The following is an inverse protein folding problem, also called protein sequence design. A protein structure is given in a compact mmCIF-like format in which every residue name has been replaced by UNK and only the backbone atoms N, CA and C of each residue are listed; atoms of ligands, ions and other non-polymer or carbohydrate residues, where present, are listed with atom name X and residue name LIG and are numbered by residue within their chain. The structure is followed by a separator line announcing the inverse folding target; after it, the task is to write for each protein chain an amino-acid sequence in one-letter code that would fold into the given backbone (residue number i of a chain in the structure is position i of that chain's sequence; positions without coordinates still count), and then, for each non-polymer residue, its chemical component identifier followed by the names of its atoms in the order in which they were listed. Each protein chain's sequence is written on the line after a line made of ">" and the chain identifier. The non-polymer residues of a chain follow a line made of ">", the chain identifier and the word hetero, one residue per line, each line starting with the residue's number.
data_IF_581330544029
#
_entry.id   IF_581330544029
#
_cell.length_a   1.000
_cell.length_b   1.000
_cell.length_c   1.000
_cell.angle_alpha   90.00
_cell.angle_beta   90.00
_cell.angle_gamma   90.00
#
_symmetry.space_group_name_H-M   'P 1'
#
loop_
_entity.id
_entity.type
_entity.pdbx_description
1 polymer ?
#
# COMPACT_ATOMS: atom_id res chain seq x y z
N UNK A 1 -1.42 1.87 25.19
CA UNK A 1 -1.04 2.72 24.50
C UNK A 1 -0.58 4.12 25.49
N UNK A 2 0.32 4.43 25.37
CA UNK A 2 1.58 5.42 26.43
C UNK A 2 0.87 6.92 25.43
N UNK A 3 0.53 7.66 26.68
CA UNK A 3 0.24 9.14 25.51
C UNK A 3 1.25 9.59 25.16
N UNK A 4 2.55 9.58 25.24
CA UNK A 4 3.63 9.69 24.06
C UNK A 4 3.56 8.99 22.92
N UNK A 5 3.14 8.47 22.97
CA UNK A 5 2.51 7.70 21.41
C UNK A 5 1.59 8.65 20.85
N UNK A 6 0.45 8.90 21.47
CA UNK A 6 -0.51 9.71 20.92
C UNK A 6 -0.46 11.02 20.52
N UNK A 7 0.68 11.65 21.29
CA UNK A 7 1.50 12.79 21.34
C UNK A 7 2.24 13.23 19.69
N UNK A 8 3.18 12.10 20.02
CA UNK A 8 3.77 11.88 18.59
C UNK A 8 3.35 11.67 17.42
N UNK A 9 1.71 11.12 17.07
CA UNK A 9 1.15 10.73 16.17
C UNK A 9 0.10 12.20 15.74
N UNK A 10 -0.25 12.75 16.30
CA UNK A 10 -0.43 14.28 16.23
C UNK A 10 0.40 15.32 15.78
N UNK A 11 1.76 14.93 16.21
CA UNK A 11 2.62 15.71 16.08
C UNK A 11 2.71 15.68 14.11
N UNK A 12 2.78 14.38 14.08
CA UNK A 12 3.55 13.81 12.60
C UNK A 12 2.32 14.11 11.50
N UNK A 13 0.85 14.00 12.04
CA UNK A 13 -0.20 14.42 11.61
C UNK A 13 -0.46 15.98 11.74
N UNK A 14 -0.27 16.35 11.87
CA UNK A 14 -0.21 18.27 12.01
C UNK A 14 0.58 19.02 11.05
N UNK A 15 2.17 18.02 11.03
CA UNK A 15 2.97 18.67 9.83
C UNK A 15 2.96 18.41 8.85
N UNK A 16 2.24 16.87 8.15
CA UNK A 16 2.03 16.25 7.39
C UNK A 16 0.55 17.66 6.60
N UNK A 17 -0.49 17.38 7.26
CA UNK A 17 -1.41 18.49 6.62
C UNK A 17 -1.35 19.87 6.88
N UNK A 18 -0.23 20.48 7.23
CA UNK A 18 -0.01 21.72 7.05
C UNK A 18 1.22 22.22 5.82
N UNK A 19 1.90 21.01 5.99
CA UNK A 19 3.09 21.32 4.84
C UNK A 19 3.00 20.16 3.40
N UNK A 20 2.43 18.76 3.76
CA UNK A 20 2.06 18.19 2.98
C UNK A 20 3.77 17.68 2.44
N UNK A 21 4.58 17.87 3.37
CA UNK A 21 6.34 17.32 3.16
C UNK A 21 6.71 16.57 4.20
N UNK A 22 7.35 15.26 3.44
CA UNK A 22 7.74 14.56 4.39
C UNK A 22 9.37 14.55 4.33
N UNK A 23 9.73 15.57 4.22
CA UNK A 23 11.73 15.94 4.14
C UNK A 23 12.08 16.66 5.40
N UNK A 24 10.89 16.53 6.20
CA UNK A 24 12.00 17.04 7.41
C UNK A 24 11.37 16.26 8.74
N UNK A 25 10.50 14.79 8.46
CA UNK A 25 9.93 13.96 9.25
C UNK A 25 11.31 13.09 9.32
N UNK A 26 11.53 12.87 10.49
CA UNK A 26 12.59 11.46 11.23
C UNK A 26 12.62 10.61 10.03
N UNK A 27 13.49 9.89 10.20
CA UNK A 27 13.73 8.37 9.93
C UNK A 27 12.59 7.09 9.59
N UNK A 28 12.64 7.11 10.89
CA UNK A 28 11.69 6.64 11.54
C UNK A 28 9.85 7.05 11.67
N UNK A 29 9.85 7.97 11.69
CA UNK A 29 8.65 8.87 11.66
C UNK A 29 8.16 8.63 10.18
N UNK A 30 8.97 8.75 8.86
CA UNK A 30 8.96 8.42 7.75
C UNK A 30 8.16 6.77 7.64
N UNK A 31 9.36 5.62 8.34
CA UNK A 31 8.34 4.45 7.75
C UNK A 31 6.86 4.38 8.91
N UNK A 32 6.86 4.61 10.04
CA UNK A 32 5.38 4.63 10.76
C UNK A 32 4.43 5.38 9.62
N UNK A 33 4.48 6.65 8.97
CA UNK A 33 3.79 6.77 8.33
C UNK A 33 3.62 6.39 7.27
N UNK A 34 4.21 5.74 6.40
CA UNK A 34 4.21 4.78 5.22
C UNK A 34 3.62 3.75 5.80
N UNK A 35 4.00 3.11 6.92
CA UNK A 35 3.00 1.44 7.20
C UNK A 35 1.85 1.97 7.70
N UNK A 36 1.42 3.05 8.30
CA UNK A 36 0.01 3.60 8.96
C UNK A 36 -1.01 4.03 7.57
N UNK A 37 -0.25 4.62 6.49
CA UNK A 37 -0.89 4.76 5.16
C UNK A 37 -1.31 3.70 4.35
N UNK A 38 -0.51 2.58 4.25
CA UNK A 38 -0.39 1.24 3.63
C UNK A 38 -1.23 0.61 4.31
N UNK A 39 -1.69 0.31 5.97
CA UNK A 39 -2.77 0.02 6.97
C UNK A 39 -4.32 0.54 6.11
N UNK A 40 -3.75 2.01 6.27
CA UNK A 40 -5.64 2.82 6.11
C UNK A 40 -6.19 2.18 4.65
N UNK A 41 -4.78 2.05 3.56
CA UNK A 41 -5.02 1.74 2.34
C UNK A 41 -5.39 0.12 2.13
N UNK A 42 -5.40 -0.54 3.36
CA UNK A 42 -5.26 -2.04 2.80
C UNK A 42 -4.24 -3.05 2.28
N UNK A 43 -3.13 -2.16 1.95
CA UNK A 43 -2.02 -2.53 1.37
C UNK A 43 -0.84 -3.02 1.80
N UNK A 44 -0.12 -4.39 1.36
CA UNK A 44 0.80 -4.63 2.19
C UNK A 44 2.08 -3.66 2.11
N UNK A 45 2.86 -3.02 3.40
CA UNK A 45 3.68 -2.37 2.94
C UNK A 45 5.21 -3.18 2.46
N UNK A 46 5.39 -4.46 3.19
CA UNK A 46 6.22 -4.95 2.64
C UNK A 46 6.77 -5.10 1.07
N UNK A 47 5.63 -4.99 -0.02
CA UNK A 47 5.61 -5.32 -1.21
C UNK A 47 5.54 -3.54 -2.49
N UNK A 48 5.87 -2.52 -1.21
CA UNK A 48 6.47 -1.33 -1.23
C UNK A 48 5.58 -0.61 -2.66
N UNK A 49 4.47 -0.58 -1.51
CA UNK A 49 3.26 -0.12 -2.64
C UNK A 49 3.21 1.81 -3.00
N UNK A 50 4.14 2.17 -2.11
CA UNK A 50 4.58 3.88 -2.56
C UNK A 50 6.02 3.48 -2.43
N UNK A 51 6.50 4.95 -2.78
CA UNK A 51 7.87 5.27 -2.44
C UNK A 51 7.78 6.74 -2.35
N UNK A 52 9.09 7.36 -2.13
CA UNK A 52 9.57 8.26 -1.98
C UNK A 52 9.78 9.65 -3.05
N UNK A 53 9.66 10.46 -3.74
CA UNK A 53 9.44 11.66 -4.61
C UNK A 53 10.46 12.73 -3.91
N UNK A 54 11.22 12.76 -4.32
CA UNK A 54 11.86 14.25 -3.91
C UNK A 54 11.74 15.41 -4.80
N UNK A 55 10.76 16.41 -5.15
CA UNK A 55 10.78 17.27 -5.62
C UNK A 55 10.88 18.73 -5.18
N UNK A 56 11.33 19.35 -5.82
CA UNK A 56 12.17 20.96 -4.93
C UNK A 56 12.28 21.50 -3.71
N UNK A 57 12.85 20.42 -3.20
CA UNK A 57 13.38 20.18 -1.08
C UNK A 57 12.24 19.75 -1.04
N UNK A 58 11.03 19.14 -1.46
CA UNK A 58 9.65 18.71 -0.80
C UNK A 58 10.04 16.91 -1.31
N UNK A 59 9.45 16.04 0.23
CA UNK A 59 9.81 14.89 -0.27
C UNK A 59 7.99 14.73 -0.30
N UNK A 60 7.42 13.75 -1.01
CA UNK A 60 6.17 13.51 -1.05
C UNK A 60 6.03 11.65 -1.54
N UNK A 61 5.09 10.89 -1.11
CA UNK A 61 4.74 10.00 -1.27
C UNK A 61 3.98 9.68 -3.05
N UNK A 62 4.42 8.85 -3.53
CA UNK A 62 3.70 8.43 -4.78
C UNK A 62 3.90 6.81 -4.91
N UNK A 63 2.92 6.61 -6.20
CA UNK A 63 2.00 5.06 -6.25
C UNK A 63 2.90 4.19 -6.84
N UNK A 64 3.63 3.38 -6.65
CA UNK A 64 4.21 2.37 -7.44
C UNK A 64 3.37 1.67 -8.42
N UNK A 65 4.29 0.80 -9.28
CA UNK A 65 3.43 -0.17 -9.51
C UNK A 65 2.52 -1.65 -8.96
N UNK A 66 3.25 -1.71 -7.98
CA UNK A 66 2.80 -2.94 -6.87
C UNK A 66 1.73 -2.02 -6.25
N UNK A 67 1.36 -0.71 -5.86
CA UNK A 67 0.33 -0.14 -5.17
C UNK A 67 -0.62 0.23 -6.11
N UNK A 68 -0.65 0.21 -7.38
CA UNK A 68 -1.79 0.36 -8.31
C UNK A 68 -2.33 -1.08 -8.54
N UNK A 69 -1.45 -2.05 -8.27
CA UNK A 69 -1.62 -3.61 -8.95
C UNK A 69 -2.58 -3.46 -7.02
N UNK A 70 -2.37 -3.93 -6.13
CA UNK A 70 -3.08 -4.12 -4.83
C UNK A 70 -4.04 -3.70 -5.13
N UNK A 71 -4.58 -1.96 -5.14
CA UNK A 71 -5.07 -1.27 -5.31
C UNK A 71 -6.41 -2.21 -6.53
N UNK A 72 -6.23 -2.34 -7.57
CA UNK A 72 -7.35 -2.83 -8.04
C UNK A 72 -7.05 -4.48 -7.92
N UNK A 73 -6.55 -5.27 -7.20
CA UNK A 73 -6.95 -6.60 -6.40
C UNK A 73 -8.41 -5.99 -5.43
N UNK A 74 -8.39 -5.76 -4.42
CA UNK A 74 -8.36 -4.82 -3.33
C UNK A 74 -9.89 -4.20 -3.99
N UNK A 75 -10.17 -3.60 -4.83
CA UNK A 75 -11.45 -2.88 -4.96
C UNK A 75 -11.90 -3.71 -6.18
N UNK A 76 -11.41 -4.73 -6.82
CA UNK A 76 -12.24 -5.56 -8.11
C UNK A 76 -12.10 -4.06 -9.08
N UNK A 77 -10.95 -3.49 -9.22
CA UNK A 77 -11.07 -2.73 -10.29
C UNK A 77 -10.48 -3.58 -12.06
N UNK A 78 -11.49 -3.11 -12.78
CA UNK A 78 -11.16 -3.61 -13.99
C UNK A 78 -11.02 -2.66 -15.37
N UNK A 79 -10.20 -3.62 -16.17
CA UNK A 79 -9.61 -1.91 -17.27
C UNK A 79 -10.63 -2.60 -18.78
N UNK A 80 -10.31 -1.80 -19.38
CA UNK A 80 -10.84 -2.06 -21.03
C UNK A 80 -9.66 -0.92 -21.55
N UNK A 81 -9.24 -0.93 -22.42
CA UNK A 81 -8.32 -0.32 -23.50
C UNK A 81 -9.52 0.39 -24.47
N UNK A 82 -9.61 1.67 -24.34
CA UNK A 82 -11.18 2.15 -25.05
C UNK A 82 -10.62 2.62 -26.60
N UNK A 83 -8.96 3.26 -25.97
CA UNK A 83 -8.27 3.58 -28.05
C UNK A 83 -7.00 3.42 -27.41
N UNK A 84 -6.37 3.20 -28.49
CA UNK A 84 -4.61 3.07 -28.97
C UNK A 84 -4.66 4.27 -30.43
N UNK A 85 -3.96 5.83 -29.99
CA UNK A 85 -3.56 6.50 -31.35
C UNK A 85 -2.60 6.90 -31.67
N UNK A 86 -1.82 6.95 -32.35
CA UNK A 86 -0.25 7.69 -32.82
C UNK A 86 -0.74 9.12 -33.47
N UNK A 87 -0.29 10.11 -32.67
CA UNK A 87 -0.05 11.16 -32.89
C UNK A 87 1.47 11.15 -33.69
N UNK A 88 1.83 11.22 -35.02
CA UNK A 88 3.12 11.11 -35.85
C UNK A 88 3.50 12.63 -36.10
N UNK A 89 2.91 13.69 -35.52
CA UNK A 89 3.42 14.86 -36.31
C UNK A 89 3.96 15.24 -34.82
N UNK A 90 3.59 14.93 -33.38
CA UNK A 90 3.92 14.95 -32.32
C UNK A 90 5.00 14.17 -31.41
N UNK A 91 5.17 13.18 -32.31
CA UNK A 91 5.81 11.70 -32.19
C UNK A 91 5.51 11.08 -31.23
N UNK A 92 4.23 11.21 -30.71
CA UNK A 92 3.46 10.52 -29.22
C UNK A 92 2.75 9.64 -29.68
N UNK A 93 2.78 8.39 -28.63
CA UNK A 93 2.06 7.47 -28.57
C UNK A 93 0.72 7.71 -27.66
N UNK A 94 -0.84 7.25 -27.74
CA UNK A 94 -1.63 7.73 -26.92
C UNK A 94 -2.71 6.64 -26.44
N UNK A 95 -2.56 6.06 -25.18
CA UNK A 95 -3.65 4.59 -24.94
C UNK A 95 -4.24 5.24 -24.05
N UNK A 96 -6.01 4.98 -24.12
CA UNK A 96 -7.21 5.58 -23.45
C UNK A 96 -7.35 3.99 -22.74
N UNK A 97 -7.34 4.35 -21.17
CA UNK A 97 -7.64 3.17 -20.15
C UNK A 97 -8.97 3.60 -19.52
N UNK A 98 -10.18 2.98 -20.01
CA UNK A 98 -11.24 3.12 -18.88
C UNK A 98 -11.14 1.69 -17.69
N UNK A 99 -11.09 2.02 -16.30
CA UNK A 99 -11.21 1.67 -15.03
C UNK A 99 -12.72 1.60 -14.85
N UNK A 100 -13.10 0.77 -14.26
CA UNK A 100 -14.53 0.14 -13.73
C UNK A 100 -14.44 -0.52 -12.42
N UNK A 101 -15.55 0.06 -11.64
CA UNK A 101 -15.81 -0.93 -10.01
C UNK A 101 -17.04 -1.61 -10.59
N UNK A 102 -17.21 -2.90 -9.64
CA UNK A 102 -18.68 -3.96 -9.98
C UNK A 102 -20.02 -2.94 -9.45
N UNK A 103 -19.68 -1.58 -9.05
CA UNK A 103 -20.89 -0.97 -8.73
C UNK A 103 -21.31 0.17 -9.86
N UNK A 104 -20.42 -0.41 -11.13
CA UNK A 104 -20.82 0.71 -12.21
C UNK A 104 -20.05 1.97 -12.48
N UNK A 105 -19.32 2.32 -11.13
CA UNK A 105 -18.35 3.47 -11.62
C UNK A 105 -17.59 2.99 -12.15
N UNK A 106 -17.20 4.42 -13.41
CA UNK A 106 -16.11 4.35 -14.15
C UNK A 106 -15.24 5.51 -14.36
N UNK A 107 -14.00 5.75 -14.56
CA UNK A 107 -13.48 6.82 -15.23
C UNK A 107 -12.45 6.45 -16.27
N UNK A 108 -11.88 7.10 -17.23
CA UNK A 108 -10.91 6.82 -18.51
C UNK A 108 -10.11 7.94 -17.96
N UNK A 109 -8.44 7.31 -18.44
CA UNK A 109 -7.63 8.64 -18.07
C UNK A 109 -6.46 8.00 -19.28
N UNK A 110 -5.42 8.57 -19.68
CA UNK A 110 -4.85 8.74 -20.75
C UNK A 110 -3.16 8.47 -20.11
N UNK A 111 -2.83 7.77 -20.78
CA UNK A 111 -1.13 7.11 -20.79
C UNK A 111 -0.33 7.80 -22.07
N UNK A 112 0.28 8.62 -22.07
CA UNK A 112 1.26 9.54 -23.52
C UNK A 112 2.56 9.17 -23.37
N UNK A 113 3.43 8.43 -24.34
CA UNK A 113 5.05 8.70 -24.42
C UNK A 113 5.03 8.74 -25.87
N UNK A 114 6.49 9.54 -25.42
CA UNK A 114 7.43 9.57 -26.78
C UNK A 114 7.77 8.61 -27.72
N UNK A 115 7.84 8.91 -29.05
CA UNK A 115 8.02 7.54 -29.66
C UNK A 115 8.76 8.31 -31.02
N UNK A 116 9.04 9.46 -30.52
CA UNK A 116 10.12 9.68 -32.04
C UNK A 116 11.06 9.31 -31.99
N UNK A 117 11.54 9.32 -33.01
CA UNK A 117 12.86 8.25 -33.59
C UNK A 117 13.33 7.09 -32.65
N UNK A 118 12.08 6.41 -32.41
CA UNK A 118 12.23 5.05 -31.49
C UNK A 118 12.07 4.19 -32.40
N UNK A 119 12.83 2.78 -32.66
CA UNK A 119 12.71 2.00 -33.36
C UNK A 119 12.91 0.41 -32.58
N UNK A 120 12.53 -0.53 -33.42
CA UNK A 120 12.42 -1.98 -32.96
C UNK A 120 12.08 -2.29 -31.32
N UNK A 121 12.91 -2.92 -30.34
CA UNK A 121 12.61 -2.92 -29.27
C UNK A 121 12.37 -1.55 -28.40
N UNK A 122 12.96 -0.30 -28.68
CA UNK A 122 12.71 0.67 -27.82
C UNK A 122 11.32 1.38 -28.34
N UNK A 123 10.87 0.91 -29.61
CA UNK A 123 9.53 1.51 -29.49
C UNK A 123 8.30 0.34 -29.37
N UNK A 124 8.54 -0.92 -29.12
CA UNK A 124 8.00 -1.60 -28.23
C UNK A 124 7.31 -1.48 -27.07
N UNK A 125 8.95 -0.95 -26.05
CA UNK A 125 8.62 -0.86 -24.61
C UNK A 125 8.02 0.90 -24.74
N UNK A 126 7.90 1.47 -25.28
CA UNK A 126 7.12 2.84 -25.33
C UNK A 126 5.85 2.40 -25.38
N UNK A 127 5.28 1.59 -26.22
CA UNK A 127 3.80 1.34 -26.66
C UNK A 127 3.05 0.39 -24.84
N UNK A 128 4.42 -0.57 -24.51
CA UNK A 128 4.12 -1.14 -23.89
C UNK A 128 3.81 -0.11 -22.43
N UNK A 129 4.64 0.71 -22.25
CA UNK A 129 4.46 1.89 -20.90
C UNK A 129 3.61 2.53 -21.11
N UNK A 130 3.29 3.20 -22.53
CA UNK A 130 1.57 3.93 -22.65
C UNK A 130 0.62 3.63 -21.87
N UNK A 131 0.12 2.02 -22.15
CA UNK A 131 -0.62 1.62 -21.76
C UNK A 131 -1.01 0.76 -20.18
N UNK A 132 0.59 0.95 -19.59
CA UNK A 132 0.74 0.86 -18.14
C UNK A 132 0.24 1.80 -17.57
N UNK A 133 0.71 3.30 -17.86
CA UNK A 133 0.79 4.74 -17.90
C UNK A 133 -0.98 5.05 -17.23
N UNK A 134 -1.65 4.35 -18.42
CA UNK A 134 -2.87 4.80 -18.86
C UNK A 134 -3.88 4.11 -17.42
N UNK A 135 -3.13 2.67 -17.50
CA UNK A 135 -4.00 1.84 -16.47
C UNK A 135 -3.98 2.66 -14.86
N UNK A 136 -2.74 2.83 -14.43
CA UNK A 136 -2.28 3.38 -13.55
C UNK A 136 -2.99 4.50 -13.20
N UNK A 137 -3.12 5.43 -13.72
CA UNK A 137 -3.49 6.72 -13.96
C UNK A 137 -5.38 7.02 -13.61
N UNK A 138 -5.86 5.37 -14.50
CA UNK A 138 -7.43 5.63 -14.27
C UNK A 138 -7.99 4.47 -12.99
N UNK A 139 -6.84 3.67 -12.49
CA UNK A 139 -7.21 3.31 -10.94
C UNK A 139 -7.21 4.01 -10.31
N UNK A 140 -5.94 5.20 -9.78
CA UNK A 140 -5.68 6.42 -8.91
C UNK A 140 -7.32 7.33 -9.11
N UNK A 141 -7.46 7.81 -10.27
CA UNK A 141 -8.45 8.78 -10.50
C UNK A 141 -9.69 7.81 -10.14
N UNK A 142 -10.61 6.62 -10.40
CA UNK A 142 -11.33 5.69 -9.97
C UNK A 142 -11.34 5.51 -8.65
N UNK A 143 -10.77 5.54 -7.86
CA UNK A 143 -10.27 5.49 -6.33
C UNK A 143 -10.35 6.94 -5.36
N UNK A 144 -10.12 8.00 -6.20
CA UNK A 144 -10.02 8.91 -6.40
C UNK A 144 -8.67 9.65 -5.14
N UNK A 145 -7.67 8.97 -5.97
CA UNK A 145 -6.30 8.63 -4.84
C UNK A 145 -5.42 9.83 -5.44
N UNK A 146 -5.50 11.13 -4.35
CA UNK A 146 -4.93 12.38 -5.37
C UNK A 146 -3.21 12.15 -4.93
N UNK A 147 -2.43 11.14 -5.07
CA UNK A 147 -1.08 10.48 -5.38
C UNK A 147 -0.72 10.33 -6.68
N UNK A 148 0.38 10.76 -7.02
CA UNK A 148 1.33 10.76 -8.43
C UNK A 148 1.35 9.02 -8.58
N UNK A 149 1.18 8.62 -10.08
CA UNK A 149 1.88 7.34 -10.09
C UNK A 149 3.60 7.61 -10.55
N UNK A 150 4.16 5.96 -10.77
CA UNK A 150 5.32 6.27 -10.46
C UNK A 150 6.06 7.01 -12.09
N UNK A 151 4.69 6.85 -13.24
CA UNK A 151 5.72 7.42 -14.11
C UNK A 151 5.12 8.70 -14.77
N UNK A 152 4.56 9.31 -13.73
CA UNK A 152 3.86 10.26 -13.27
C UNK A 152 5.75 10.99 -13.27
N UNK A 153 5.70 10.32 -11.65
CA UNK A 153 7.63 10.76 -10.66
C UNK A 153 8.51 10.87 -11.83
N UNK A 154 8.18 9.72 -12.62
CA UNK A 154 9.94 9.74 -13.59
C UNK A 154 9.63 10.94 -14.80
N UNK A 155 8.41 11.63 -14.90
CA UNK A 155 8.43 12.60 -15.85
C UNK A 155 8.72 13.58 -15.43
N UNK A 156 8.76 14.39 -14.07
CA UNK A 156 9.14 15.45 -13.64
C UNK A 156 10.25 15.89 -13.30
N UNK A 157 11.15 16.98 -14.04
CA UNK A 157 12.17 17.26 -14.46
C UNK A 157 13.05 17.91 -13.15
N UNK A 158 13.87 17.04 -12.50
CA UNK A 158 14.87 17.42 -11.44
C UNK A 158 14.06 16.60 -9.90
N UNK A 159 13.06 15.57 -10.58
CA UNK A 159 12.84 14.77 -9.40
C UNK A 159 13.87 13.18 -9.25
N UNK A 160 14.03 13.37 -8.23
CA UNK A 160 14.68 11.68 -7.42
C UNK A 160 13.64 11.09 -7.42
N UNK A 161 13.53 9.97 -7.77
CA UNK A 161 12.79 8.54 -7.12
C UNK A 161 13.89 7.58 -6.37
N UNK A 162 13.35 6.92 -5.54
CA UNK A 162 13.90 5.62 -4.64
C UNK A 162 14.24 6.05 -3.31
N UNK A 163 13.69 7.46 -2.84
CA UNK A 163 14.43 8.09 -1.97
C UNK A 163 14.26 7.18 -0.39
N UNK A 164 13.25 5.93 -0.80
CA UNK A 164 13.34 5.40 0.45
C UNK A 164 14.81 3.93 0.50
N UNK A 165 15.16 3.90 -0.26
CA UNK A 165 16.43 2.89 -0.55
C UNK A 165 17.77 3.55 0.20
N UNK A 166 18.10 4.92 0.17
CA UNK A 166 19.04 5.44 0.29
C UNK A 166 18.59 5.40 2.01
N UNK A 167 17.86 5.62 2.60
CA UNK A 167 17.16 5.82 3.51
C UNK A 167 17.88 4.60 4.75
N UNK A 168 17.41 3.52 3.90
CA UNK A 168 17.47 2.22 4.76
C UNK A 168 19.08 2.17 4.54
N UNK A 169 20.19 2.95 3.79
CA UNK A 169 21.06 2.27 3.94
C UNK A 169 21.96 3.32 4.91
N UNK A 170 21.28 4.50 5.26
CA UNK A 170 21.78 5.59 6.11
C UNK A 170 21.11 5.55 7.24
N UNK A 171 20.38 4.11 7.65
CA UNK A 171 20.06 3.94 9.41
C UNK A 171 21.73 3.23 9.79
N UNK A 172 22.25 4.03 10.60
CA UNK A 172 23.39 3.33 11.24
C UNK A 172 22.61 1.71 11.71
N UNK A 173 23.35 0.71 11.79
CA UNK A 173 22.86 -0.65 12.44
C UNK A 173 22.07 -0.02 13.80
N UNK A 174 20.75 0.04 13.55
CA UNK A 174 20.08 0.29 15.34
C UNK A 174 20.05 -1.17 15.98
N UNK A 175 21.09 -0.98 17.14
CA UNK A 175 21.18 -2.19 18.19
C UNK A 175 19.87 -3.13 18.16
N UNK A 176 20.22 -3.99 17.96
CA UNK A 176 19.72 -5.59 17.96
C UNK A 176 18.50 -5.46 18.95
N UNK A 177 18.27 -4.81 19.60
CA UNK A 177 17.29 -5.16 20.13
C UNK A 177 15.97 -4.13 19.87
N UNK A 178 16.29 -3.78 18.94
CA UNK A 178 14.76 -2.54 18.55
C UNK A 178 13.80 -3.86 17.13
N UNK A 179 15.03 -4.20 16.67
CA UNK A 179 14.70 -5.18 15.41
C UNK A 179 13.86 -6.65 15.74
N UNK A 180 14.54 -6.89 17.16
CA UNK A 180 13.89 -7.96 17.61
C UNK A 180 12.55 -7.49 17.78
N UNK A 181 12.27 -6.47 19.03
CA UNK A 181 10.80 -5.80 19.59
C UNK A 181 9.86 -5.49 18.18
N UNK A 182 10.43 -4.90 16.82
CA UNK A 182 9.62 -5.03 15.72
C UNK A 182 9.45 -6.44 15.08
N UNK A 183 9.86 -7.49 15.16
CA UNK A 183 9.68 -9.13 14.42
C UNK A 183 9.17 -9.63 15.40
N UNK A 184 9.02 -8.93 17.02
CA UNK A 184 8.27 -9.63 17.84
C UNK A 184 6.62 -9.57 17.77
N UNK A 185 6.30 -8.09 17.85
CA UNK A 185 5.04 -7.23 17.81
C UNK A 185 4.78 -7.75 16.35
N UNK A 186 5.31 -7.83 15.39
CA UNK A 186 4.30 -8.45 13.81
C UNK A 186 4.63 -9.91 13.69
N UNK A 187 4.79 -10.21 14.48
CA UNK A 187 5.00 -12.17 14.65
C UNK A 187 3.73 -12.28 15.61
N UNK A 188 3.69 -11.54 16.52
CA UNK A 188 2.49 -11.49 17.37
C UNK A 188 1.25 -11.09 16.79
N UNK A 189 1.37 -9.82 16.03
CA UNK A 189 -0.13 -9.97 15.39
C UNK A 189 -0.50 -10.45 14.64
N UNK A 190 0.43 -11.57 14.07
CA UNK A 190 0.05 -12.17 12.82
C UNK A 190 -0.40 -13.49 13.28
N UNK A 191 0.17 -13.31 14.14
CA UNK A 191 -0.02 -15.10 15.54
C UNK A 191 -1.91 -14.87 16.10
N UNK A 192 -2.09 -13.38 16.15
CA UNK A 192 -2.88 -13.40 16.99
C UNK A 192 -3.93 -13.46 15.69
N UNK A 193 -4.07 -12.86 14.54
CA UNK A 193 -4.79 -12.58 13.35
C UNK A 193 -5.13 -14.41 12.54
N UNK A 194 -4.03 -15.30 12.89
CA UNK A 194 -4.32 -16.78 12.61
C UNK A 194 -5.00 -17.33 13.54
N UNK A 195 -5.02 -17.32 15.24
CA UNK A 195 -5.64 -17.47 16.00
C UNK A 195 -6.97 -17.42 15.86
N UNK A 196 -7.58 -16.22 15.83
CA UNK A 196 -8.61 -15.47 15.68
C UNK A 196 -9.62 -16.08 14.56
N UNK A 197 -9.05 -16.86 13.38
CA UNK A 197 -9.20 -17.59 12.26
C UNK A 197 -10.13 -19.15 12.25
N UNK A 198 -8.47 -19.50 13.60
CA UNK A 198 -9.09 -20.67 14.20
C UNK A 198 -9.75 -20.95 14.94
N UNK A 199 -10.35 -20.00 15.70
CA UNK A 199 -11.21 -19.60 16.98
C UNK A 199 -12.73 -19.93 15.55
N UNK A 200 -12.56 -18.61 14.93
CA UNK A 200 -13.88 -18.97 13.86
C UNK A 200 -14.17 -20.05 13.32
N UNK A 201 -13.48 -21.03 12.80
CA UNK A 201 -13.32 -22.02 11.99
C UNK A 201 -13.52 -22.84 13.29
N UNK A 202 -13.40 -22.88 13.86
CA UNK A 202 -13.74 -24.37 14.86
C UNK A 202 -15.61 -24.80 14.83
N UNK A 203 -15.59 -25.55 14.20
CA UNK A 203 -16.90 -26.69 13.98
C UNK A 203 -17.67 -27.30 15.04
N UNK A 204 -17.04 -27.15 16.22
CA UNK A 204 -17.60 -28.10 17.24
C UNK A 204 -16.65 -27.62 18.51
N UNK A 205 -17.32 -27.92 20.00
CA UNK A 205 -17.00 -27.61 20.94
C UNK A 205 -15.64 -28.21 21.41
N UNK A 206 -15.45 -29.79 20.79
CA UNK A 206 -13.98 -30.38 20.87
C UNK A 206 -12.46 -29.71 20.21
N UNK A 207 -12.97 -29.47 18.67
CA UNK A 207 -11.85 -28.57 18.10
C UNK A 207 -11.75 -27.32 18.85
N UNK A 208 -12.79 -26.12 19.35
CA UNK A 208 -12.55 -25.33 20.19
C UNK A 208 -11.32 -25.42 21.37
N UNK A 209 -11.65 -26.06 21.97
CA UNK A 209 -10.79 -26.61 23.10
C UNK A 209 -9.55 -27.17 22.81
N UNK A 210 -9.38 -27.51 21.57
CA UNK A 210 -7.79 -27.54 21.02
C UNK A 210 -7.13 -27.12 20.55
N UNK A 211 -7.75 -25.54 20.15
CA UNK A 211 -7.45 -24.01 19.89
C UNK A 211 -6.86 -23.83 21.05
N UNK A 212 -8.18 -23.71 21.64
CA UNK A 212 -7.82 -23.18 23.50
C UNK A 212 -6.52 -23.87 24.23
N UNK A 213 -6.02 -24.83 24.55
CA UNK A 213 -5.80 -26.12 24.64
C UNK A 213 -3.85 -25.61 24.49
N UNK A 214 -3.86 -25.67 22.98
CA UNK A 214 -2.56 -25.37 22.35
C UNK A 214 -2.18 -24.17 22.40
N UNK A 215 -3.18 -22.99 22.52
CA UNK A 215 -2.67 -21.46 22.62
C UNK A 215 -2.89 -20.50 23.97
N UNK A 216 -3.18 -21.05 24.92
CA UNK A 216 -3.81 -20.72 26.26
C UNK A 216 -3.02 -19.25 26.73
N UNK A 217 -1.84 -19.72 26.61
CA UNK A 217 -1.42 -18.46 27.15
C UNK A 217 -1.23 -17.38 26.34
N UNK A 218 -1.32 -17.27 24.90
CA UNK A 218 -1.95 -16.08 23.99
C UNK A 218 -3.27 -15.48 23.91
N UNK A 219 -3.91 -16.68 24.38
CA UNK A 219 -5.39 -16.31 24.51
C UNK A 219 -5.53 -15.70 26.14
N UNK A 220 -5.00 -15.94 27.00
CA UNK A 220 -5.60 -15.43 28.14
C UNK A 220 -4.88 -14.05 28.26
N UNK A 221 -3.61 -13.85 27.62
CA UNK A 221 -3.16 -12.34 27.57
C UNK A 221 -3.71 -11.25 26.80
N UNK A 222 -4.48 -11.59 25.37
CA UNK A 222 -4.88 -10.56 24.77
C UNK A 222 -6.56 -10.98 24.85
N UNK A 223 -7.27 -9.94 25.07
CA UNK A 223 -8.79 -9.58 25.43
C UNK A 223 -9.55 -9.73 24.66
N UNK A 224 -8.95 -9.40 22.86
CA UNK A 224 -9.50 -9.58 21.71
C UNK A 224 -10.02 -10.98 21.37
N UNK A 225 -9.10 -11.90 21.73
CA UNK A 225 -8.79 -13.07 20.96
C UNK A 225 -9.87 -13.89 22.23
N UNK A 226 -9.71 -13.40 23.32
CA UNK A 226 -10.84 -14.32 24.94
C UNK A 226 -11.99 -13.77 24.50
N UNK A 227 -12.54 -12.73 24.03
CA UNK A 227 -13.94 -12.18 23.25
C UNK A 227 -14.28 -13.32 22.38
N UNK A 228 -14.00 -13.16 20.84
CA UNK A 228 -14.07 -14.35 19.61
C UNK A 228 -13.95 -15.52 19.93
N UNK A 229 -13.44 -15.91 21.13
CA UNK A 229 -13.28 -17.52 21.65
C UNK A 229 -14.89 -17.43 22.43
N UNK A 230 -15.13 -16.74 23.76
CA UNK A 230 -16.51 -16.57 24.11
C UNK A 230 -17.45 -16.77 23.32
N UNK A 231 -17.88 -15.51 22.26
CA UNK A 231 -18.58 -15.84 21.57
C UNK A 231 -18.96 -17.10 20.67
N UNK A 232 -17.78 -17.10 19.76
CA UNK A 232 -17.85 -18.57 19.19
C UNK A 232 -18.38 -19.75 20.12
N UNK A 233 -17.78 -19.96 21.37
CA UNK A 233 -18.58 -21.12 22.46
C UNK A 233 -20.06 -20.79 22.39
N UNK A 234 -20.40 -19.62 22.52
CA UNK A 234 -21.73 -19.48 23.01
C UNK A 234 -22.61 -19.63 21.55
N UNK A 235 -22.09 -19.11 20.57
CA UNK A 235 -22.84 -20.00 19.22
C UNK A 235 -22.72 -21.33 19.02
N UNK A 236 -21.78 -22.03 19.51
CA UNK A 236 -21.81 -23.79 19.52
C UNK A 236 -22.59 -24.49 20.48
N UNK A 237 -22.86 -23.76 21.32
CA UNK A 237 -23.86 -24.40 22.54
C UNK A 237 -25.45 -23.94 21.82
N UNK A 238 -25.37 -23.05 21.11
CA UNK A 238 -26.86 -22.69 21.11
C UNK A 238 -27.53 -23.50 19.69
N UNK A 239 -26.66 -24.04 18.90
CA UNK A 239 -26.81 -25.21 17.71
C UNK A 239 -27.06 -26.47 18.09
#
# INVERSE_FOLDING_TARGET
>A
MTQQNQDQQTSIANQLILQGDLSKLSANDKVRYYNGYCERMGLDPYTKPFDLLRLNGKEILYCTRSGTQQLNKLHKVSHTITSRDTNAEAGVYIVTSKASLPDGRCTESIGAVNIAGLKGEAYANAIMKAETKAKRRATLDLLGLGVIDESEAESIPNASTGALQTMVEAIPEMDVEVVEVIETEAEEKLTIGRLAIAIKKASNIVELKAVYDANKHKIETNTFIKDQLKARKNELLKG
#
